data_IF_964389965071
#
_entry.id   IF_964389965071
#
_cell.length_a   1.000
_cell.length_b   1.000
_cell.length_c   1.000
_cell.angle_alpha   90.00
_cell.angle_beta   90.00
_cell.angle_gamma   90.00
#
_symmetry.space_group_name_H-M   'P 1'
#
loop_
_entity.id
_entity.type
_entity.pdbx_description
1 polymer ?
#
# COMPACT_ATOMS: atom_id res chain seq x y z
N UNK A 1 0.51 0.33 -25.23
CA UNK A 1 0.05 0.53 -23.52
C UNK A 1 1.14 0.54 -22.73
N UNK A 2 2.17 -1.03 -22.27
CA UNK A 2 2.75 -0.93 -21.12
C UNK A 2 4.51 -0.41 -22.10
N UNK A 3 4.75 -0.50 -23.49
CA UNK A 3 5.54 0.41 -24.30
C UNK A 3 5.61 1.93 -23.95
N UNK A 4 4.37 2.16 -24.25
CA UNK A 4 4.01 4.02 -24.07
C UNK A 4 4.22 4.54 -22.44
N UNK A 5 3.94 3.68 -21.76
CA UNK A 5 4.49 4.03 -20.54
C UNK A 5 5.93 4.46 -20.18
N UNK A 6 6.58 3.34 -20.14
CA UNK A 6 8.32 3.07 -20.20
C UNK A 6 8.81 4.34 -20.99
N UNK A 7 8.45 4.78 -22.14
CA UNK A 7 9.29 6.02 -22.97
C UNK A 7 8.83 7.57 -22.22
N UNK A 8 7.96 7.27 -21.63
CA UNK A 8 7.44 8.74 -20.85
C UNK A 8 7.93 9.30 -19.65
N UNK A 9 9.15 8.11 -18.89
CA UNK A 9 9.42 8.45 -17.79
C UNK A 9 10.90 8.66 -17.97
N UNK A 10 11.14 10.05 -18.98
CA UNK A 10 12.32 10.61 -18.59
C UNK A 10 12.75 11.29 -17.38
N UNK A 11 13.26 10.62 -16.83
CA UNK A 11 14.26 11.12 -15.45
C UNK A 11 15.23 9.91 -14.92
N UNK A 12 15.61 9.01 -15.42
CA UNK A 12 16.52 8.01 -14.37
C UNK A 12 18.13 7.26 -15.79
N UNK A 13 19.25 7.30 -15.50
CA UNK A 13 20.28 7.06 -16.11
C UNK A 13 19.97 5.44 -17.32
N UNK A 14 20.72 6.59 -18.23
CA UNK A 14 20.44 5.24 -19.59
C UNK A 14 21.27 3.87 -19.14
N UNK A 15 20.21 3.25 -18.15
CA UNK A 15 21.05 1.52 -18.46
C UNK A 15 20.05 0.94 -19.28
N UNK A 16 20.62 0.46 -20.48
CA UNK A 16 19.57 0.09 -21.85
C UNK A 16 19.44 -1.14 -21.31
N UNK A 17 19.50 -2.16 -20.14
CA UNK A 17 18.74 -3.42 -19.43
C UNK A 17 17.70 -3.29 -19.14
N UNK A 18 16.94 -4.40 -19.42
CA UNK A 18 15.28 -3.87 -19.53
C UNK A 18 15.00 -4.96 -18.19
N UNK A 19 16.03 -5.63 -18.04
CA UNK A 19 15.84 -6.57 -16.51
C UNK A 19 16.38 -6.16 -15.51
N UNK A 20 17.44 -4.79 -15.73
CA UNK A 20 17.83 -3.77 -14.51
C UNK A 20 16.49 -2.55 -14.36
N UNK A 21 15.83 -2.44 -14.96
CA UNK A 21 15.10 -1.52 -15.51
C UNK A 21 13.72 -1.59 -14.26
N UNK A 22 13.45 -3.16 -14.45
CA UNK A 22 12.34 -3.67 -14.03
C UNK A 22 12.72 -4.18 -12.72
N UNK A 23 14.01 -4.77 -12.19
CA UNK A 23 14.13 -5.01 -10.89
C UNK A 23 13.97 -3.16 -9.70
N UNK A 24 14.44 -2.61 -10.92
CA UNK A 24 14.50 -0.84 -10.15
C UNK A 24 12.68 -0.93 -9.19
N UNK A 25 12.00 -1.19 -10.91
CA UNK A 25 10.61 -0.62 -10.63
C UNK A 25 9.79 -1.81 -9.55
N UNK A 26 10.40 -3.02 -9.27
CA UNK A 26 9.64 -3.95 -8.48
C UNK A 26 10.07 -3.30 -7.11
N UNK A 27 11.48 -2.95 -7.18
CA UNK A 27 11.40 -2.96 -5.83
C UNK A 27 11.16 -1.72 -5.17
N UNK A 28 10.86 -0.39 -6.11
CA UNK A 28 10.25 0.98 -5.88
C UNK A 28 8.82 0.49 -5.50
N UNK A 29 8.31 -0.29 -6.42
CA UNK A 29 6.87 -0.80 -5.83
C UNK A 29 6.41 -1.72 -4.37
N UNK A 30 7.74 -2.30 -4.07
CA UNK A 30 7.65 -3.21 -2.93
C UNK A 30 7.89 -1.68 -1.53
N UNK A 31 8.76 -0.44 -1.80
CA UNK A 31 8.87 0.32 -1.00
C UNK A 31 7.90 0.89 -0.72
N UNK A 32 6.76 1.49 -1.46
CA UNK A 32 5.61 2.07 -1.83
C UNK A 32 4.83 1.07 -0.74
N UNK A 33 4.89 -0.05 -0.94
CA UNK A 33 3.69 -0.72 -0.29
C UNK A 33 4.19 -1.17 0.84
N UNK A 34 5.01 -1.21 1.70
CA UNK A 34 5.70 -1.11 2.66
C UNK A 34 5.00 0.47 3.60
N UNK A 35 5.47 1.48 2.89
CA UNK A 35 4.92 3.12 3.19
C UNK A 35 3.94 2.88 3.46
N UNK A 36 2.63 2.58 2.18
CA UNK A 36 1.49 2.16 2.46
C UNK A 36 0.91 1.37 3.97
N UNK A 37 1.82 0.45 4.06
CA UNK A 37 0.78 -0.13 4.95
C UNK A 37 1.92 0.53 6.55
N UNK A 38 2.70 1.11 6.69
CA UNK A 38 2.88 1.69 7.74
C UNK A 38 2.11 3.01 7.85
N UNK A 39 1.71 3.53 7.15
CA UNK A 39 0.68 4.31 7.23
C UNK A 39 -0.78 4.00 7.59
N UNK A 40 -1.53 3.03 7.18
CA UNK A 40 -2.48 1.90 7.21
C UNK A 40 -2.81 1.30 8.73
N UNK A 41 -1.54 1.17 8.92
CA UNK A 41 -1.42 0.79 10.48
C UNK A 41 -1.39 1.76 11.56
N UNK A 42 -0.94 2.96 11.25
CA UNK A 42 -1.19 4.49 12.45
C UNK A 42 -3.17 4.38 11.96
N UNK A 43 -3.36 4.31 10.50
CA UNK A 43 -4.79 5.09 10.32
C UNK A 43 -5.70 3.85 11.22
N UNK A 44 -5.40 2.43 11.49
CA UNK A 44 -6.10 1.68 12.03
C UNK A 44 -5.83 1.98 13.73
N UNK A 45 -4.80 2.00 14.19
CA UNK A 45 -4.85 2.73 15.37
C UNK A 45 -5.69 4.05 15.57
N UNK A 46 -6.03 4.66 15.09
CA UNK A 46 -6.75 5.88 14.85
C UNK A 46 -8.34 5.11 15.04
N UNK A 47 -8.45 4.44 14.11
CA UNK A 47 -9.87 4.38 14.09
C UNK A 47 -10.35 2.99 15.38
N UNK A 48 -9.52 2.37 15.57
CA UNK A 48 -9.98 1.76 16.83
C UNK A 48 -10.18 3.23 18.17
N UNK A 49 -9.29 4.00 17.98
CA UNK A 49 -9.39 4.73 19.25
C UNK A 49 -10.68 5.22 19.32
N UNK A 50 -11.06 5.88 17.95
CA UNK A 50 -12.37 6.80 17.82
C UNK A 50 -13.56 5.71 18.40
N UNK A 51 -13.32 4.31 18.10
CA UNK A 51 -14.32 3.59 18.41
C UNK A 51 -13.98 2.95 19.54
N UNK A 52 -13.10 3.25 20.19
CA UNK A 52 -13.56 2.82 21.63
C UNK A 52 -13.94 3.96 22.30
N UNK A 53 -13.48 5.44 22.10
CA UNK A 53 -13.98 6.71 22.93
C UNK A 53 -15.28 7.51 22.13
N UNK A 54 -15.48 6.51 21.31
CA UNK A 54 -17.45 7.50 20.96
C UNK A 54 -18.01 7.42 21.39
N UNK A 55 -18.90 8.38 21.83
CA UNK A 55 -19.79 8.18 23.00
C UNK A 55 -21.12 8.92 22.04
N UNK A 56 -21.27 9.75 21.25
CA UNK A 56 -22.09 10.27 20.59
C UNK A 56 -23.20 9.07 19.93
N UNK A 57 -24.23 8.65 19.76
CA UNK A 57 -24.94 7.36 19.48
C UNK A 57 -24.96 7.59 18.11
N UNK A 58 -25.06 8.60 17.28
CA UNK A 58 -25.26 9.39 16.29
C UNK A 58 -24.18 8.81 15.27
N UNK A 59 -22.93 8.71 15.77
CA UNK A 59 -21.41 8.10 15.71
C UNK A 59 -20.90 6.68 15.40
N UNK A 60 -21.33 6.10 15.98
CA UNK A 60 -21.07 4.93 16.44
C UNK A 60 -21.24 3.84 15.05
N UNK A 61 -22.32 4.33 13.81
CA UNK A 61 -22.00 3.90 13.11
C UNK A 61 -21.22 3.94 11.74
N UNK A 62 -20.96 5.49 12.05
CA UNK A 62 -19.42 5.68 11.38
C UNK A 62 -18.44 5.32 11.53
N UNK A 63 -17.92 5.04 13.16
CA UNK A 63 -16.92 4.77 13.71
C UNK A 63 -16.93 2.89 13.21
N UNK A 64 -17.49 2.58 13.18
CA UNK A 64 -17.96 0.99 12.72
C UNK A 64 -17.31 0.43 11.26
N UNK A 65 -18.19 1.79 10.34
CA UNK A 65 -17.73 2.04 9.19
C UNK A 65 -16.50 1.89 8.66
N UNK A 66 -15.47 2.70 9.06
CA UNK A 66 -14.39 3.58 9.19
C UNK A 66 -13.23 2.12 9.98
N UNK A 67 -13.59 2.00 10.58
CA UNK A 67 -12.69 0.43 10.99
C UNK A 67 -12.80 -0.19 10.36
N UNK A 68 -14.06 -0.95 9.80
CA UNK A 68 -13.72 -1.84 8.67
C UNK A 68 -13.39 -1.59 7.49
N UNK A 69 -13.54 -0.47 7.04
CA UNK A 69 -13.12 -0.18 5.88
C UNK A 69 -11.08 0.06 6.19
N UNK A 70 -10.48 0.45 6.97
CA UNK A 70 -9.32 0.83 7.14
C UNK A 70 -8.96 -0.48 7.15
N UNK A 71 -9.23 -1.60 8.49
CA UNK A 71 -8.91 -2.88 8.28
C UNK A 71 -9.08 -4.00 6.93
N UNK A 72 -10.28 -3.92 6.05
CA UNK A 72 -9.93 -4.10 4.63
C UNK A 72 -8.38 -3.97 4.14
N UNK A 73 -8.79 -2.68 4.40
CA UNK A 73 -7.74 -1.65 3.35
C UNK A 73 -6.19 -2.51 3.67
N UNK A 74 -6.30 -2.30 5.22
CA UNK A 74 -4.49 -3.05 5.87
C UNK A 74 -4.62 -4.40 5.19
N UNK A 75 -5.66 -5.55 5.21
CA UNK A 75 -5.59 -6.39 5.11
C UNK A 75 -4.97 -6.96 3.38
N UNK A 76 -5.73 -5.87 2.59
CA UNK A 76 -5.29 -5.91 1.23
C UNK A 76 -3.80 -5.86 0.76
N UNK A 77 -3.53 -4.48 1.93
CA UNK A 77 -2.02 -3.98 1.71
C UNK A 77 -0.80 -4.72 2.07
N UNK A 78 -1.61 -5.92 3.39
CA UNK A 78 -0.76 -6.92 3.72
C UNK A 78 -0.16 -8.23 2.89
N UNK A 79 -1.55 -8.90 2.33
CA UNK A 79 -1.80 -9.53 1.33
C UNK A 79 -0.85 -9.12 -0.03
N UNK A 80 -0.56 -7.76 -0.46
CA UNK A 80 0.46 -7.28 -1.18
C UNK A 80 1.84 -7.36 -1.11
N UNK A 81 1.99 -6.87 0.18
CA UNK A 81 3.67 -6.83 0.34
C UNK A 81 3.92 -8.34 0.75
N UNK A 82 3.43 -9.28 1.34
CA UNK A 82 4.09 -10.70 1.31
C UNK A 82 3.78 -11.73 -0.02
N UNK A 83 2.97 -11.28 -1.20
CA UNK A 83 2.73 -12.00 -2.81
C UNK A 83 4.00 -11.05 -3.10
N UNK A 84 4.26 -9.88 -2.62
CA UNK A 84 5.52 -9.28 -3.27
C UNK A 84 7.12 -10.24 -2.54
N UNK A 85 6.97 -9.93 -1.37
CA UNK A 85 8.02 -10.91 -0.91
C UNK A 85 8.28 -12.13 -1.26
N UNK A 86 7.02 -13.22 -1.32
CA UNK A 86 7.07 -14.92 -1.91
C UNK A 86 7.79 -14.63 -3.41
N UNK A 87 7.68 -13.77 -4.52
CA UNK A 87 7.93 -13.63 -5.61
C UNK A 87 9.65 -12.78 -5.88
N UNK A 88 9.92 -12.67 -4.65
CA UNK A 88 11.65 -12.06 -4.72
C UNK A 88 12.53 -13.67 -4.39
N UNK A 89 11.78 -14.67 -3.52
CA UNK A 89 12.45 -16.10 -2.94
C UNK A 89 11.98 -17.14 -4.45
N UNK A 90 11.93 -16.99 -5.38
CA UNK A 90 11.14 -17.54 -6.55
C UNK A 90 11.76 -17.56 -7.87
#
# INVERSE_FOLDING_TARGET
>A
MIKDFFSNMKMLPAIKDESVSLKIYRNKEHLDLLSDLAKIQNDLDIAYSNFENVVDPDLIDSCIYELNAVQKKYKFLYERVKEHEFENYT
#
